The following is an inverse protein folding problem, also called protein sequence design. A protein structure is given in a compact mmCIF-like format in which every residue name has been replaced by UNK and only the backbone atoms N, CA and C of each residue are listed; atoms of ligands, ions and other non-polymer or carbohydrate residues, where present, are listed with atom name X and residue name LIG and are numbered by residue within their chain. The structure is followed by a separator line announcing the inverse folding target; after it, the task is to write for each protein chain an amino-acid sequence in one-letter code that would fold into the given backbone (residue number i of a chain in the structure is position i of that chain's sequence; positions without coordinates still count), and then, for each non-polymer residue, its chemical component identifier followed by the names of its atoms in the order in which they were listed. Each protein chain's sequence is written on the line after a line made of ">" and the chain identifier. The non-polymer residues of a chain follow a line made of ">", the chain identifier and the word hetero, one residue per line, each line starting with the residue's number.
data_IF_147766909046
#
_entry.id   IF_147766909046
#
_cell.length_a   1.000
_cell.length_b   1.000
_cell.length_c   1.000
_cell.angle_alpha   90.00
_cell.angle_beta   90.00
_cell.angle_gamma   90.00
#
_symmetry.space_group_name_H-M   'P 1'
#
loop_
_entity.id
_entity.type
_entity.pdbx_description
1 polymer ?
#
# COMPACT_ATOMS: atom_id res chain seq x y z
N UNK A 1 -16.48 5.28 6.50
CA UNK A 1 -15.59 3.91 6.34
C UNK A 1 -14.91 3.98 5.05
N UNK A 2 -15.70 4.56 3.78
CA UNK A 2 -15.28 4.35 2.22
C UNK A 2 -14.25 5.38 2.48
N UNK A 3 -14.18 6.48 2.75
CA UNK A 3 -12.86 8.15 2.62
C UNK A 3 -11.86 7.19 3.31
N UNK A 4 -11.45 6.49 5.12
CA UNK A 4 -10.87 6.09 5.66
C UNK A 4 -9.89 4.71 4.71
N UNK A 5 -10.75 4.11 3.98
CA UNK A 5 -10.15 3.62 3.34
C UNK A 5 -9.53 3.32 1.47
N UNK A 6 -9.69 4.64 1.02
CA UNK A 6 -9.56 5.41 0.10
C UNK A 6 -8.42 6.18 0.38
N UNK A 7 -8.11 6.89 2.26
CA UNK A 7 -6.84 7.22 2.53
C UNK A 7 -5.70 6.34 2.90
N UNK A 8 -6.11 5.20 3.33
CA UNK A 8 -5.34 3.96 3.36
C UNK A 8 -4.80 3.61 2.28
N UNK A 9 -5.52 3.38 1.13
CA UNK A 9 -4.84 2.82 -0.23
C UNK A 9 -3.82 3.72 -0.56
N UNK A 10 -4.05 5.27 -0.52
CA UNK A 10 -3.85 6.42 -1.18
C UNK A 10 -1.76 6.03 0.00
N UNK A 11 -1.74 5.97 1.24
CA UNK A 11 -0.64 6.31 2.06
C UNK A 11 -0.15 4.74 1.71
N UNK A 12 -0.73 3.97 1.90
CA UNK A 12 -0.10 2.22 1.16
C UNK A 12 0.84 2.49 -0.38
N UNK A 13 -0.26 3.17 -1.03
CA UNK A 13 0.60 3.29 -2.45
C UNK A 13 2.20 4.39 -2.43
N UNK A 14 1.75 5.56 -1.34
CA UNK A 14 3.16 6.35 -1.22
C UNK A 14 4.23 5.33 -0.46
N UNK A 15 3.64 4.66 0.29
CA UNK A 15 5.18 3.69 0.98
C UNK A 15 5.42 3.03 0.09
N UNK A 16 4.79 2.20 -0.81
CA UNK A 16 5.16 1.11 -2.07
C UNK A 16 6.10 1.88 -2.95
N UNK A 17 5.83 3.19 -3.25
CA UNK A 17 6.92 3.49 -4.03
C UNK A 17 7.97 3.95 -3.30
N UNK A 18 7.60 4.72 -2.05
CA UNK A 18 9.19 5.01 -1.45
C UNK A 18 10.07 3.96 -1.27
N UNK A 19 9.50 2.64 -1.16
CA UNK A 19 10.39 1.24 -0.52
C UNK A 19 11.09 1.08 -2.07
N UNK A 20 10.39 1.17 -2.97
CA UNK A 20 11.11 1.40 -4.35
C UNK A 20 11.71 1.98 -4.64
N UNK A 21 11.78 3.42 -4.83
CA UNK A 21 12.65 4.69 -4.57
C UNK A 21 13.79 4.68 -4.06
N UNK A 22 13.78 4.23 -2.63
CA UNK A 22 14.76 3.93 -1.84
C UNK A 22 15.41 2.88 -2.04
N UNK A 23 14.87 1.62 -2.61
CA UNK A 23 16.18 0.65 -3.51
C UNK A 23 16.78 1.51 -4.73
N UNK A 24 16.24 1.45 -5.66
CA UNK A 24 17.07 2.57 -7.16
C UNK A 24 17.49 3.69 -6.48
N UNK A 25 17.54 4.28 -5.26
CA UNK A 25 18.47 5.56 -4.85
C UNK A 25 19.79 5.36 -3.82
N UNK A 26 19.07 4.53 -2.72
CA UNK A 26 20.26 4.38 -2.07
C UNK A 26 20.80 3.16 -1.89
N UNK A 27 20.02 2.01 -2.25
CA UNK A 27 20.56 1.12 -1.84
C UNK A 27 21.91 0.56 -2.78
N UNK A 28 22.25 0.87 -4.45
CA UNK A 28 23.84 0.71 -4.58
C UNK A 28 24.82 1.53 -3.57
N UNK A 29 24.41 2.14 -3.38
CA UNK A 29 25.64 3.19 -2.82
C UNK A 29 25.86 2.79 -1.18
N UNK A 30 25.11 1.77 -0.33
CA UNK A 30 25.27 1.12 0.80
C UNK A 30 25.80 0.00 0.81
N UNK A 31 25.28 -0.49 -0.28
CA UNK A 31 25.88 -2.22 -0.21
C UNK A 31 24.94 -3.37 0.29
N UNK A 32 23.36 -2.70 1.11
CA UNK A 32 22.95 -3.39 1.52
C UNK A 32 21.71 -3.93 0.90
N UNK A 33 21.53 -5.33 1.23
CA UNK A 33 20.87 -6.35 0.42
C UNK A 33 19.14 -5.80 0.68
N UNK A 34 18.85 -5.68 -0.96
CA UNK A 34 17.73 -4.96 -1.22
C UNK A 34 16.48 -5.91 -1.06
N UNK A 35 16.39 -7.32 -0.96
CA UNK A 35 15.51 -8.36 -0.59
C UNK A 35 14.51 -7.70 -0.19
N UNK A 36 14.74 -7.10 1.38
CA UNK A 36 13.57 -6.69 1.99
C UNK A 36 12.47 -5.80 1.86
N UNK A 37 13.19 -4.56 1.05
CA UNK A 37 12.47 -3.43 0.77
C UNK A 37 12.02 -3.78 -0.09
N UNK A 38 12.41 -4.90 -1.22
CA UNK A 38 11.21 -5.20 -2.45
C UNK A 38 9.94 -6.23 -1.85
N UNK A 39 10.19 -6.98 -0.87
CA UNK A 39 9.02 -7.64 -0.26
C UNK A 39 7.81 -6.59 0.68
N UNK A 40 8.39 -5.38 0.88
CA UNK A 40 7.60 -4.70 1.62
C UNK A 40 6.98 -3.75 0.83
N UNK A 41 7.62 -3.70 -0.16
CA UNK A 41 6.97 -2.47 -1.96
C UNK A 41 5.62 -3.42 -2.19
N UNK A 42 5.91 -4.94 -2.72
CA UNK A 42 5.30 -5.52 -3.16
C UNK A 42 3.64 -5.93 -2.86
N UNK A 43 4.13 -5.87 -0.80
CA UNK A 43 3.18 -6.31 0.56
C UNK A 43 2.23 -5.13 -0.08
N UNK A 44 2.60 -3.46 0.20
CA UNK A 44 1.86 -2.42 0.53
C UNK A 44 1.41 -1.97 -0.47
N UNK A 45 1.23 -2.65 -1.93
CA UNK A 45 0.81 -2.81 -3.24
C UNK A 45 -0.42 -3.73 -3.43
N UNK A 46 -0.35 -4.98 -2.74
CA UNK A 46 -1.40 -5.85 -2.16
C UNK A 46 -2.19 -5.38 -1.62
N UNK A 47 -1.94 -4.89 -0.17
CA UNK A 47 -2.78 -4.15 0.91
C UNK A 47 -3.41 -2.62 0.79
N UNK A 48 -2.48 -2.48 -0.88
CA UNK A 48 -3.65 -0.83 -1.74
C UNK A 48 -4.81 -1.40 -2.42
N UNK A 49 -4.27 -2.61 -2.82
CA UNK A 49 -5.26 -2.73 -4.34
C UNK A 49 -6.89 -3.65 -3.06
N UNK A 50 -6.02 -4.52 -2.06
CA UNK A 50 -7.34 -4.82 -1.25
C UNK A 50 -8.18 -3.79 -0.70
N UNK A 51 -7.24 -2.76 0.57
CA UNK A 51 -8.39 -1.60 0.35
C UNK A 51 -9.56 -1.07 -0.67
N UNK A 52 -8.98 -0.47 -2.10
CA UNK A 52 -9.89 -0.46 -2.71
C UNK A 52 -10.69 -1.59 -3.29
N UNK A 53 -10.58 -2.72 -3.43
CA UNK A 53 -11.38 -3.46 -3.60
C UNK A 53 -12.75 -3.99 -2.53
N UNK A 54 -12.04 -3.56 -1.02
CA UNK A 54 -13.13 -3.65 -0.14
C UNK A 54 -13.56 -2.15 -0.37
N UNK A 55 -13.51 -1.06 -0.30
CA UNK A 55 -14.19 0.57 -0.41
C UNK A 55 -14.88 -0.25 -1.63
N UNK A 56 -14.79 -0.87 -3.44
CA UNK A 56 -15.81 -1.14 -3.54
C UNK A 56 -17.16 -2.08 -3.56
N UNK A 57 -16.64 -2.98 -2.63
CA UNK A 57 -17.81 -3.84 -2.05
C UNK A 57 -18.24 -3.97 -0.71
N UNK A 58 -18.00 -2.83 -0.08
CA UNK A 58 -18.72 -1.97 1.03
C UNK A 58 -19.97 -1.33 0.58
N UNK A 59 -20.97 -2.06 0.12
CA UNK A 59 -22.15 -2.05 -0.15
C UNK A 59 -22.87 -1.40 1.27
N UNK A 60 -23.12 -0.22 1.39
CA UNK A 60 -23.45 0.38 2.61
C UNK A 60 -24.03 -1.09 3.94
N UNK A 61 -23.63 -1.08 4.92
CA UNK A 61 -24.56 -1.79 5.84
C UNK A 61 -25.80 -1.44 6.34
N UNK A 62 -26.84 -2.57 5.91
CA UNK A 62 -28.14 -2.18 6.10
C UNK A 62 -28.26 -1.57 7.39
N UNK A 63 -29.12 0.17 7.30
CA UNK A 63 -29.76 0.81 8.55
C UNK A 63 -30.30 -0.08 8.77
N UNK A 64 -30.53 -0.62 9.85
CA UNK A 64 -31.64 -1.62 10.76
C UNK A 64 -32.69 -0.49 11.05
N UNK A 65 -33.62 -0.47 10.47
CA UNK A 65 -34.92 0.73 10.51
C UNK A 65 -36.06 0.71 12.17
#
# INVERSE_FOLDING_TARGET
>A
MKTLALVLAIILFVLALLAWSGIAAFLPALGIDGTHHLKHGILYFVLGILCLVWMRFSASAPTEA
#
